data_IF_606198106156
#
_entry.id   IF_606198106156
#
_cell.length_a   1.000
_cell.length_b   1.000
_cell.length_c   1.000
_cell.angle_alpha   90.00
_cell.angle_beta   90.00
_cell.angle_gamma   90.00
#
_symmetry.space_group_name_H-M   'P 1'
#
loop_
_entity.id
_entity.type
_entity.pdbx_description
1 polymer ?
#
# COMPACT_ATOMS: atom_id res chain seq x y z
N UNK A 1 -3.91 -12.70 11.77
CA UNK A 1 -3.51 -12.61 10.66
C UNK A 1 -3.39 -10.90 9.70
N UNK A 2 -2.72 -10.31 9.96
CA UNK A 2 -2.86 -8.90 9.32
C UNK A 2 -2.37 -8.79 7.46
N UNK A 3 -3.08 -8.10 6.85
CA UNK A 3 -3.04 -8.26 5.02
C UNK A 3 -2.47 -6.25 5.12
N UNK A 4 -1.40 -5.69 4.74
CA UNK A 4 -1.15 -4.98 3.85
C UNK A 4 -0.87 -4.72 2.62
N UNK A 5 -1.48 -3.53 2.20
CA UNK A 5 -1.46 -3.39 0.62
C UNK A 5 -0.58 -2.51 -0.12
N UNK A 6 -0.01 -2.68 -0.64
CA UNK A 6 1.15 -1.97 -1.19
C UNK A 6 0.24 -1.28 -2.11
N UNK A 7 0.54 0.00 -2.41
CA UNK A 7 -0.84 0.84 -3.52
C UNK A 7 0.25 2.28 -4.09
N UNK A 8 -0.20 2.99 -4.72
CA UNK A 8 0.46 4.26 -5.33
C UNK A 8 -0.83 5.25 -5.61
N UNK A 9 -0.89 6.45 -5.63
CA UNK A 9 -1.75 7.18 -6.47
C UNK A 9 -2.21 7.30 -7.68
N UNK A 10 -1.72 6.28 -8.66
CA UNK A 10 -2.30 6.06 -9.59
C UNK A 10 -3.43 5.39 -9.59
N UNK A 11 -4.59 5.46 -10.42
CA UNK A 11 -6.06 5.23 -10.22
C UNK A 11 -6.21 3.77 -10.66
N UNK A 12 -5.39 2.91 -11.22
CA UNK A 12 -5.43 1.50 -11.14
C UNK A 12 -4.85 0.83 -10.04
N UNK A 13 -3.95 1.14 -9.28
CA UNK A 13 -3.21 0.88 -8.20
C UNK A 13 -4.23 0.82 -7.28
N UNK A 14 -4.77 2.13 -6.73
CA UNK A 14 -6.15 2.23 -6.05
C UNK A 14 -7.45 1.36 -6.28
N UNK A 15 -7.67 1.06 -7.47
CA UNK A 15 -8.66 0.58 -8.18
C UNK A 15 -8.00 -1.39 -7.59
N UNK A 16 -7.29 -1.90 -7.40
CA UNK A 16 -6.74 -3.18 -7.18
C UNK A 16 -7.00 -3.39 -5.39
N UNK A 17 -6.20 -1.98 -4.95
CA UNK A 17 -6.29 -1.66 -3.34
C UNK A 17 -8.10 -1.97 -2.86
N UNK A 18 -8.63 -1.43 -3.35
CA UNK A 18 -10.16 -1.73 -3.07
C UNK A 18 -10.71 -3.42 -3.43
N UNK A 19 -10.23 -3.43 -4.84
CA UNK A 19 -10.88 -5.16 -5.04
C UNK A 19 -10.42 -6.08 -4.09
N UNK A 20 -9.02 -6.09 -3.63
CA UNK A 20 -8.63 -6.69 -3.04
C UNK A 20 -9.27 -7.03 -1.27
N UNK A 21 -9.49 -5.55 -1.08
CA UNK A 21 -10.32 -5.05 -0.04
C UNK A 21 -11.70 -6.10 0.23
N UNK A 22 -12.47 -5.93 -0.97
CA UNK A 22 -13.36 -6.77 -1.12
C UNK A 22 -13.23 -8.23 -0.84
N UNK A 23 -12.08 -8.76 -1.23
CA UNK A 23 -11.89 -9.62 -1.21
C UNK A 23 -12.04 -9.99 0.48
N UNK A 24 -10.68 -9.14 1.00
CA UNK A 24 -10.63 -9.43 2.21
C UNK A 24 -11.82 -9.47 3.20
N UNK A 25 -12.84 -9.05 3.20
CA UNK A 25 -14.16 -8.84 4.22
C UNK A 25 -15.02 -9.89 3.30
N UNK A 26 -14.50 -10.72 2.59
CA UNK A 26 -15.36 -11.63 2.12
C UNK A 26 -14.61 -13.21 3.47
N UNK A 27 -13.66 -13.11 3.48
CA UNK A 27 -12.49 -14.29 4.33
C UNK A 27 -12.73 -13.75 5.78
N UNK A 28 -12.72 -12.52 6.25
CA UNK A 28 -13.00 -11.66 7.45
C UNK A 28 -14.18 -12.26 8.35
N UNK A 29 -15.30 -12.77 7.46
CA UNK A 29 -16.66 -13.27 8.28
C UNK A 29 -16.11 -14.55 9.08
N UNK A 30 -15.28 -15.70 8.06
CA UNK A 30 -15.15 -16.98 8.68
C UNK A 30 -13.58 -16.85 9.06
N UNK A 31 -12.80 -16.07 9.30
CA UNK A 31 -10.91 -16.53 9.95
C UNK A 31 -11.03 -14.98 10.51
N UNK A 32 -9.77 -14.83 11.08
CA UNK A 32 -8.81 -14.29 11.77
C UNK A 32 -8.29 -13.48 11.34
N UNK A 33 -8.59 -12.94 9.57
CA UNK A 33 -7.73 -12.34 8.80
C UNK A 33 -8.34 -10.97 8.72
N UNK A 34 -7.58 -9.38 8.71
CA UNK A 34 -7.93 -8.61 9.25
C UNK A 34 -6.95 -7.47 8.35
N UNK A 35 -7.52 -6.30 7.59
CA UNK A 35 -6.40 -5.37 6.57
C UNK A 35 -5.88 -4.43 7.66
N UNK A 36 -5.14 -4.60 8.10
CA UNK A 36 -4.06 -3.67 9.08
C UNK A 36 -3.44 -2.61 8.50
N UNK A 37 -3.92 -2.26 7.33
CA UNK A 37 -3.11 -1.04 6.48
C UNK A 37 -2.96 -0.91 4.83
N UNK A 38 -2.59 0.27 4.51
CA UNK A 38 -2.05 0.78 3.11
C UNK A 38 -0.66 1.21 3.28
N UNK A 39 -0.02 0.68 2.45
CA UNK A 39 1.84 0.86 2.42
C UNK A 39 1.32 1.95 1.01
N UNK A 40 2.05 3.35 0.95
CA UNK A 40 2.09 3.95 -0.26
C UNK A 40 3.67 4.07 -0.80
N UNK A 41 3.88 3.34 -1.71
CA UNK A 41 5.12 3.46 -3.09
C UNK A 41 4.81 4.29 -3.81
N UNK A 42 5.86 5.95 -3.17
CA UNK A 42 5.23 6.78 -4.24
C UNK A 42 5.60 6.68 -5.48
N UNK A 43 4.95 6.99 -6.34
CA UNK A 43 5.26 7.43 -7.69
C UNK A 43 5.11 8.89 -8.61
N UNK A 44 5.81 9.96 -7.27
CA UNK A 44 5.85 11.19 -7.49
C UNK A 44 4.68 11.86 -8.06
N UNK A 45 3.52 11.21 -7.62
CA UNK A 45 2.22 12.55 -8.03
C UNK A 45 2.06 13.12 -7.26
N UNK A 46 1.05 14.08 -7.65
CA UNK A 46 0.96 15.22 -6.53
C UNK A 46 -0.79 15.03 -5.70
N UNK A 47 0.03 15.63 -4.53
CA UNK A 47 -0.94 15.14 -3.41
C UNK A 47 -1.22 13.50 -2.86
N UNK A 48 -0.30 12.71 -3.52
CA UNK A 48 -0.28 11.44 -3.01
C UNK A 48 -0.33 10.37 -1.73
N UNK A 49 0.42 11.02 -0.69
CA UNK A 49 -0.22 10.85 0.30
C UNK A 49 -1.50 11.09 0.98
N UNK A 50 -2.01 12.67 0.49
CA UNK A 50 -3.38 12.94 0.59
C UNK A 50 -4.45 12.18 0.17
N UNK A 51 -3.97 11.40 -0.65
CA UNK A 51 -5.14 10.46 -1.56
C UNK A 51 -5.10 9.42 -0.96
N UNK A 52 -3.98 8.68 -0.85
CA UNK A 52 -4.06 7.19 -0.12
C UNK A 52 -4.43 7.30 0.94
N UNK A 53 -4.13 8.63 1.46
CA UNK A 53 -4.82 8.56 3.29
C UNK A 53 -6.54 8.74 3.32
N UNK A 54 -6.76 9.30 1.94
CA UNK A 54 -8.03 9.86 2.22
C UNK A 54 -9.03 8.12 1.65
N UNK A 55 -8.02 7.50 0.32
CA UNK A 55 -8.56 6.27 0.52
C UNK A 55 -8.68 5.22 1.38
N UNK A 56 -7.52 5.44 2.33
CA UNK A 56 -7.35 4.27 3.59
C UNK A 56 -8.79 4.35 4.25
N UNK A 57 -8.74 6.00 4.87
CA UNK A 57 -10.05 5.88 5.52
C UNK A 57 -11.61 5.87 5.17
N UNK A 58 -11.59 5.93 3.27
CA UNK A 58 -12.66 5.60 2.62
C UNK A 58 -12.83 3.87 3.07
N UNK A 59 -11.53 2.89 3.16
CA UNK A 59 -11.61 1.57 2.92
C UNK A 59 -11.76 0.91 4.90
N UNK A 60 -11.72 1.89 5.87
CA UNK A 60 -11.68 2.04 7.22
C UNK A 60 -10.82 1.35 8.07
N UNK A 61 -9.22 1.78 7.13
CA UNK A 61 -8.09 1.46 7.69
C UNK A 61 -7.20 2.83 7.75
N UNK A 62 -5.81 2.82 7.64
CA UNK A 62 -4.88 3.38 7.58
C UNK A 62 -3.79 3.63 6.75
N UNK A 63 -3.29 4.45 6.15
CA UNK A 63 -2.00 4.79 5.64
C UNK A 63 -1.14 4.13 6.84
N UNK A 64 -0.22 3.15 6.36
CA UNK A 64 1.03 3.16 7.90
C UNK A 64 2.08 3.86 7.49
N UNK A 65 2.40 3.94 6.61
CA UNK A 65 4.02 4.70 5.24
C UNK A 65 3.60 4.68 4.50
N UNK A 66 4.37 6.00 4.18
CA UNK A 66 4.32 6.54 2.69
C UNK A 66 6.14 6.20 2.64
N UNK A 67 6.58 5.54 1.20
CA UNK A 67 7.40 5.05 0.52
C UNK A 67 7.95 6.14 -0.33
N UNK A 68 9.06 6.76 0.05
CA UNK A 68 9.38 8.31 -0.78
C UNK A 68 9.92 6.91 -2.28
N UNK A 69 9.68 7.83 -3.46
CA UNK A 69 10.64 7.48 -4.66
C UNK A 69 12.13 7.64 -4.50
N UNK A 70 12.96 6.88 -4.81
CA UNK A 70 14.34 7.06 -4.52
C UNK A 70 15.15 6.34 -5.23
N UNK A 71 16.06 6.67 -5.99
CA UNK A 71 17.09 6.30 -7.24
C UNK A 71 18.18 5.32 -6.20
N UNK A 72 17.76 5.06 -5.08
CA UNK A 72 18.85 4.50 -4.18
C UNK A 72 18.61 2.95 -3.81
N UNK A 73 16.88 2.81 -4.07
CA UNK A 73 16.71 1.12 -4.63
C UNK A 73 16.73 0.47 -5.62
N UNK A 74 17.17 1.12 -6.76
CA UNK A 74 17.62 0.28 -7.96
C UNK A 74 18.96 0.43 -7.67
N UNK A 75 19.99 1.09 -7.11
CA UNK A 75 21.46 0.81 -7.23
C UNK A 75 21.27 -0.49 -5.88
N UNK A 76 20.66 -0.35 -5.12
CA UNK A 76 20.83 -1.65 -4.18
C UNK A 76 20.05 -2.74 -4.74
N UNK A 77 19.58 -2.98 -5.65
CA UNK A 77 19.10 -4.32 -6.57
C UNK A 77 19.37 -4.42 -7.39
N UNK A 78 20.49 -3.29 -8.20
CA UNK A 78 21.28 -3.67 -8.97
C UNK A 78 22.59 -4.85 -8.47
N UNK A 79 23.00 -4.14 -7.18
CA UNK A 79 23.47 -5.37 -6.21
C UNK A 79 23.42 -6.77 -5.57
N UNK A 80 21.92 -6.69 -5.83
CA UNK A 80 21.04 -7.69 -4.92
C UNK A 80 21.24 -7.18 -3.77
N UNK A 81 20.97 -6.27 -3.28
CA UNK A 81 20.56 -6.26 -1.58
C UNK A 81 19.73 -4.94 -1.63
N UNK A 82 19.42 -5.46 0.09
CA UNK A 82 18.41 -4.44 0.40
C UNK A 82 19.05 -2.79 0.67
N UNK A 83 18.15 -1.97 0.44
CA UNK A 83 18.91 -0.32 1.20
C UNK A 83 19.23 -0.79 2.85
N UNK A 84 19.13 -1.45 3.60
CA UNK A 84 19.34 -1.43 4.73
C UNK A 84 20.53 -2.67 5.33
N UNK A 85 20.72 -3.30 4.12
CA UNK A 85 22.34 -4.04 4.28
C UNK A 85 23.08 -3.08 3.54
#
# INVERSE_FOLDING_TARGET
QEIYIVCSGEMMAMYAANNISKGIVKYAKSGKVRLGGLICNSRQTDREDELIIALAEKLGTQMIHFVPRDNIVQRAEIRRMTVIE
#
